data_IF_683109819892
#
_entry.id   IF_683109819892
#
_cell.length_a   1.000
_cell.length_b   1.000
_cell.length_c   1.000
_cell.angle_alpha   90.00
_cell.angle_beta   90.00
_cell.angle_gamma   90.00
#
_symmetry.space_group_name_H-M   'P 1'
#
loop_
_entity.id
_entity.type
_entity.pdbx_description
1 polymer ?
#
# COMPACT_ATOMS: atom_id res chain seq x y z
N UNK A 1 4.72 -14.00 -10.05
CA UNK A 1 4.16 -13.75 -10.85
C UNK A 1 3.82 -12.15 -10.35
N UNK A 2 2.59 -11.55 -10.74
CA UNK A 2 2.53 -10.28 -10.99
C UNK A 2 3.29 -8.83 -10.00
N UNK A 3 2.63 -9.59 -8.57
CA UNK A 3 3.45 -8.87 -7.79
C UNK A 3 5.29 -8.94 -7.15
N UNK A 4 5.76 -10.13 -7.77
CA UNK A 4 6.95 -9.78 -8.03
C UNK A 4 7.62 -8.90 -9.10
N UNK A 5 6.56 -8.67 -9.90
CA UNK A 5 6.98 -7.95 -11.23
C UNK A 5 7.01 -6.37 -10.75
N UNK A 6 5.66 -6.04 -10.27
CA UNK A 6 5.10 -4.77 -9.33
C UNK A 6 6.34 -4.03 -8.64
N UNK A 7 6.82 -5.60 -7.51
CA UNK A 7 8.13 -4.51 -6.50
C UNK A 7 9.19 -4.77 -7.03
N UNK A 8 9.61 -5.60 -7.95
CA UNK A 8 10.92 -5.04 -8.75
C UNK A 8 10.77 -4.01 -9.31
N UNK A 9 9.97 -3.61 -10.29
CA UNK A 9 9.66 -1.89 -10.58
C UNK A 9 10.08 -1.02 -9.81
N UNK A 10 9.13 -1.53 -8.66
CA UNK A 10 9.56 0.06 -7.71
C UNK A 10 10.86 0.05 -6.78
N UNK A 11 10.98 -1.36 -6.75
CA UNK A 11 12.33 -0.97 -6.27
C UNK A 11 13.47 -0.64 -6.79
N UNK A 12 13.45 -0.58 -8.63
CA UNK A 12 14.37 0.10 -9.07
C UNK A 12 13.91 1.51 -9.14
N UNK A 13 13.05 1.95 -9.10
CA UNK A 13 12.81 3.36 -9.21
C UNK A 13 13.37 3.92 -7.42
N UNK A 14 12.61 2.87 -6.60
CA UNK A 14 13.42 3.68 -4.75
C UNK A 14 14.67 3.36 -5.07
N UNK A 15 15.23 2.66 -5.68
CA UNK A 15 17.23 2.79 -5.54
C UNK A 15 17.76 3.60 -6.30
N UNK A 16 17.43 4.21 -7.27
CA UNK A 16 17.61 5.14 -8.12
C UNK A 16 17.37 6.53 -7.41
N UNK A 17 16.21 6.89 -6.46
CA UNK A 17 15.88 8.27 -5.89
C UNK A 17 16.28 7.69 -4.26
N UNK A 18 17.20 7.10 -4.06
CA UNK A 18 18.14 7.12 -2.69
C UNK A 18 16.83 6.63 -1.15
N UNK A 19 16.11 5.96 -2.00
CA UNK A 19 14.91 5.77 -0.80
C UNK A 19 15.38 4.14 -0.24
N UNK A 20 15.67 4.10 1.26
CA UNK A 20 15.90 2.14 1.64
C UNK A 20 14.48 1.52 1.78
N UNK A 21 14.77 0.55 1.25
CA UNK A 21 13.05 -0.21 0.98
C UNK A 21 13.51 -1.62 1.80
N UNK A 22 12.32 -1.75 2.81
CA UNK A 22 12.95 -2.71 3.37
C UNK A 22 11.58 -3.69 3.06
N UNK A 23 11.07 -5.06 3.24
CA UNK A 23 10.23 -5.61 3.08
C UNK A 23 9.88 -7.17 3.46
N UNK A 24 9.00 -7.61 4.23
CA UNK A 24 8.53 -8.80 4.79
C UNK A 24 7.30 -9.46 4.23
N UNK A 25 7.68 -10.22 2.82
CA UNK A 25 6.70 -11.08 2.38
C UNK A 25 6.22 -12.38 2.15
N UNK A 26 4.97 -12.82 3.11
CA UNK A 26 4.63 -14.03 3.29
C UNK A 26 3.23 -14.10 2.53
N UNK A 27 3.37 -14.55 1.22
CA UNK A 27 1.88 -15.05 0.54
C UNK A 27 1.09 -16.23 1.32
N UNK A 28 -0.11 -15.73 0.42
CA UNK A 28 -1.15 -17.52 0.62
C UNK A 28 -0.99 -18.14 -0.91
N UNK A 29 -1.46 -19.34 -1.14
CA UNK A 29 -0.98 -20.27 -1.47
C UNK A 29 -1.65 -20.23 -3.04
N UNK A 30 -3.42 -18.45 -2.70
CA UNK A 30 -3.67 -18.36 -3.94
C UNK A 30 -4.02 -16.82 -3.19
N UNK A 31 -3.15 -15.89 -3.93
CA UNK A 31 -3.26 -14.39 -4.07
C UNK A 31 -5.10 -14.32 -4.15
N UNK A 32 -5.47 -13.05 -3.44
CA UNK A 32 -7.24 -12.93 -2.94
C UNK A 32 -7.61 -11.67 -4.04
N UNK A 33 -6.48 -11.28 -4.87
CA UNK A 33 -6.94 -10.55 -6.07
C UNK A 33 -6.53 -11.11 -6.86
N UNK A 34 -7.63 -10.74 -8.26
CA UNK A 34 -6.74 -10.94 -9.66
C UNK A 34 -5.60 -10.19 -10.38
N UNK A 35 -4.97 -10.64 -11.14
CA UNK A 35 -3.52 -9.95 -11.25
C UNK A 35 -3.31 -8.48 -11.78
N UNK A 36 -4.66 -8.03 -12.53
CA UNK A 36 -5.16 -6.73 -12.80
C UNK A 36 -5.47 -5.58 -11.16
N UNK A 37 -5.77 -6.36 -10.31
CA UNK A 37 -6.79 -5.60 -9.15
C UNK A 37 -5.30 -5.90 -8.38
N UNK A 38 -4.54 -6.67 -8.18
CA UNK A 38 -3.13 -6.55 -7.70
C UNK A 38 -2.16 -5.39 -8.14
N UNK A 39 -1.91 -5.47 -9.16
CA UNK A 39 -1.29 -4.25 -9.83
C UNK A 39 -1.69 -3.39 -9.77
N UNK A 40 -2.97 -2.67 -9.80
CA UNK A 40 -3.97 -1.44 -9.50
C UNK A 40 -3.43 -1.40 -7.88
N UNK A 41 -3.44 -2.22 -7.25
CA UNK A 41 -3.34 -1.86 -5.28
C UNK A 41 -2.14 -1.17 -5.28
N UNK A 42 -1.15 -2.48 -5.59
CA UNK A 42 0.16 -2.00 -5.03
C UNK A 42 1.23 -1.23 -5.89
N UNK A 43 0.95 -0.99 -7.43
CA UNK A 43 1.19 0.29 -7.99
C UNK A 43 0.90 1.67 -7.23
N UNK A 44 -0.25 1.48 -6.95
CA UNK A 44 -1.13 2.68 -6.02
C UNK A 44 -0.16 3.07 -4.62
N UNK A 45 -0.48 2.14 -4.08
CA UNK A 45 0.34 2.32 -2.57
C UNK A 45 2.00 2.31 -2.92
N UNK A 46 2.66 1.75 -3.34
CA UNK A 46 4.16 2.07 -3.99
C UNK A 46 4.41 3.43 -4.54
N UNK A 47 3.27 3.82 -5.05
CA UNK A 47 3.81 5.25 -6.04
C UNK A 47 3.28 6.63 -4.96
N UNK A 48 2.24 6.30 -4.42
CA UNK A 48 2.09 7.16 -2.78
C UNK A 48 3.13 7.55 -2.11
N UNK A 49 3.81 6.24 -1.76
CA UNK A 49 5.07 5.80 -0.49
C UNK A 49 5.91 6.42 -1.22
N UNK A 50 6.22 6.17 -2.68
CA UNK A 50 7.46 7.04 -3.31
C UNK A 50 7.34 8.11 -3.48
N UNK A 51 6.53 8.91 -3.46
CA UNK A 51 5.82 10.06 -3.93
C UNK A 51 6.25 11.01 -2.36
N UNK A 52 5.75 10.33 -1.29
CA UNK A 52 5.53 11.19 0.16
C UNK A 52 7.07 11.30 0.59
N UNK A 53 7.76 10.32 0.06
CA UNK A 53 9.46 10.12 0.13
C UNK A 53 10.29 11.17 -0.69
N UNK A 54 9.77 11.58 -1.85
CA UNK A 54 10.40 12.81 -2.24
C UNK A 54 10.60 14.22 -1.43
N UNK A 55 9.63 13.97 -0.53
CA UNK A 55 9.50 15.63 0.37
C UNK A 55 9.96 15.51 1.69
N UNK A 56 10.75 14.39 2.06
CA UNK A 56 11.25 14.14 3.42
C UNK A 56 13.13 14.37 2.78
N UNK A 57 13.08 15.44 4.38
CA UNK A 57 14.41 15.64 3.68
C UNK A 57 15.57 15.13 4.40
N UNK A 58 15.32 14.10 5.06
CA UNK A 58 16.11 13.18 6.26
C UNK A 58 15.92 11.96 5.04
N UNK A 59 16.51 10.92 5.51
CA UNK A 59 17.11 9.79 4.46
C UNK A 59 15.84 9.21 4.38
N UNK A 60 15.22 9.19 3.06
CA UNK A 60 14.23 8.25 2.75
C UNK A 60 13.78 7.02 3.05
N UNK A 61 13.01 6.25 3.70
CA UNK A 61 12.51 4.80 3.58
C UNK A 61 11.69 3.95 3.57
N UNK A 62 10.90 3.04 2.89
CA UNK A 62 9.80 2.62 2.63
C UNK A 62 9.92 1.37 3.17
N UNK A 63 8.71 0.63 3.73
CA UNK A 63 8.66 -0.45 4.76
C UNK A 63 7.61 -1.12 4.29
N UNK A 64 7.48 -2.62 3.63
CA UNK A 64 6.42 -3.44 3.38
C UNK A 64 6.13 -4.55 3.93
N UNK A 65 5.22 -4.66 4.74
CA UNK A 65 5.11 -6.31 5.46
C UNK A 65 3.57 -6.75 4.85
N UNK A 66 3.56 -7.86 4.74
CA UNK A 66 2.43 -8.82 3.91
C UNK A 66 2.36 -10.13 4.50
N UNK A 67 1.31 -10.40 5.68
CA UNK A 67 1.11 -12.06 6.03
C UNK A 67 -0.18 -12.21 6.07
N UNK A 68 -0.45 -13.22 6.44
CA UNK A 68 -1.56 -13.78 6.88
C UNK A 68 -2.39 -13.35 8.12
N UNK A 69 -3.52 -13.10 8.56
CA UNK A 69 -3.82 -13.07 10.29
C UNK A 69 -4.96 -13.28 9.99
N UNK A 70 -5.18 -14.60 10.06
CA UNK A 70 -6.25 -15.75 10.77
C UNK A 70 -7.04 -15.47 9.16
N UNK A 71 -8.20 -15.33 8.98
CA UNK A 71 -8.77 -15.40 7.35
C UNK A 71 -8.49 -13.82 6.76
N UNK A 72 -7.62 -13.39 6.81
CA UNK A 72 -7.40 -12.13 6.01
C UNK A 72 -5.97 -11.98 5.67
N UNK A 73 -5.47 -11.33 4.75
CA UNK A 73 -4.18 -10.97 4.46
C UNK A 73 -3.99 -9.40 4.78
N UNK A 74 -2.82 -9.06 5.79
CA UNK A 74 -2.71 -8.31 5.88
C UNK A 74 -1.55 -7.70 5.27
N UNK A 75 -2.06 -6.38 4.83
CA UNK A 75 -0.65 -5.79 3.92
C UNK A 75 -0.76 -4.65 4.73
N UNK A 76 0.67 -3.61 5.15
CA UNK A 76 0.84 -3.17 5.72
C UNK A 76 2.03 -2.05 4.85
N UNK A 77 1.94 -0.88 4.46
CA UNK A 77 3.11 0.17 3.89
C UNK A 77 3.18 1.13 4.52
N UNK A 78 4.30 1.39 5.04
CA UNK A 78 4.81 2.77 5.87
C UNK A 78 5.84 3.01 5.44
N UNK A 79 5.69 4.80 5.31
CA UNK A 79 6.89 5.69 4.62
C UNK A 79 7.30 7.06 5.33
N UNK A 80 8.20 6.84 5.64
CA UNK A 80 8.55 8.18 5.78
C UNK A 80 8.40 9.56 5.21
N UNK A 81 8.05 10.59 6.20
CA UNK A 81 7.01 11.56 5.79
C UNK A 81 7.28 13.12 6.20
N UNK A 82 7.92 13.81 5.87
CA UNK A 82 7.86 15.62 6.61
C UNK A 82 6.71 16.31 6.67
N UNK A 83 5.48 15.70 6.27
CA UNK A 83 4.14 16.06 6.28
C UNK A 83 3.23 16.46 7.06
N UNK A 84 3.07 17.56 7.00
CA UNK A 84 1.62 18.39 7.89
C UNK A 84 0.25 17.76 7.06
N UNK A 85 -0.08 17.07 7.47
CA UNK A 85 -1.02 16.24 7.12
C UNK A 85 -2.22 17.06 6.99
N UNK A 86 -3.39 17.68 5.87
CA UNK A 86 -4.47 18.54 6.18
C UNK A 86 -5.38 17.32 5.59
N UNK A 87 -6.46 17.61 6.84
CA UNK A 87 -7.80 17.08 6.40
C UNK A 87 -9.27 17.88 5.39
N UNK A 88 -9.39 17.55 4.66
CA UNK A 88 -10.77 18.78 4.33
C UNK A 88 -11.78 18.01 5.37
N UNK A 89 -13.12 19.12 5.28
CA UNK A 89 -14.23 19.00 5.94
C UNK A 89 -15.09 17.68 6.54
N UNK A 90 -15.08 17.06 5.49
CA UNK A 90 -15.23 15.26 5.66
C UNK A 90 -14.10 14.63 6.23
N UNK A 91 -13.50 15.23 6.50
CA UNK A 91 -12.22 14.18 7.23
C UNK A 91 -11.35 13.70 6.11
N UNK A 92 -11.44 13.69 4.85
CA UNK A 92 -10.22 13.04 3.62
C UNK A 92 -8.79 13.79 3.89
N UNK A 93 -8.18 13.16 3.66
CA UNK A 93 -6.59 13.35 3.80
C UNK A 93 -6.60 13.82 2.11
N UNK A 94 -6.07 15.52 2.46
CA UNK A 94 -5.69 16.15 1.50
C UNK A 94 -4.24 15.66 0.59
N UNK A 95 -4.13 16.01 -0.42
CA UNK A 95 -2.87 15.97 -0.90
C UNK A 95 -1.58 17.11 0.01
N UNK A 96 -0.68 17.17 -0.12
CA UNK A 96 0.35 17.65 0.05
C UNK A 96 1.07 18.92 -0.70
N UNK A 97 0.24 18.43 -2.43
CA UNK A 97 1.49 19.07 -2.97
C UNK A 97 0.26 20.57 -3.96
N UNK A 98 -0.97 20.54 -3.45
CA UNK A 98 -2.09 21.10 -3.80
C UNK A 98 -3.14 21.75 -3.04
N UNK A 99 -3.36 20.56 -2.09
CA UNK A 99 -4.36 20.95 -0.99
C UNK A 99 -5.18 20.25 -1.58
N UNK A 100 -5.35 19.30 -2.48
CA UNK A 100 -6.90 18.62 -3.16
C UNK A 100 -6.62 17.40 -2.00
N UNK A 101 -8.06 16.87 -2.10
CA UNK A 101 -7.86 15.62 -1.99
C UNK A 101 -7.04 14.16 -2.36
N UNK A 102 -5.98 13.65 -1.41
CA UNK A 102 -5.25 12.89 -1.77
C UNK A 102 -5.61 11.38 -2.58
N UNK A 103 -5.53 11.63 -3.59
CA UNK A 103 -5.93 11.89 -5.11
C UNK A 103 -6.52 10.68 -5.83
N UNK A 104 -6.19 9.77 -6.71
CA UNK A 104 -7.02 8.86 -7.22
C UNK A 104 -6.53 7.54 -7.07
N UNK A 105 -4.87 8.08 -7.22
CA UNK A 105 -4.49 6.56 -6.27
C UNK A 105 -5.11 5.91 -5.23
N UNK A 106 -5.40 6.11 -4.45
CA UNK A 106 -6.48 6.00 -2.64
C UNK A 106 -7.76 5.81 -3.34
N UNK A 107 -8.45 6.63 -4.28
CA UNK A 107 -9.38 5.95 -4.33
C UNK A 107 -9.64 4.24 -5.53
N UNK A 108 -8.66 4.31 -6.29
CA UNK A 108 -8.07 3.11 -6.57
C UNK A 108 -8.53 1.72 -5.44
N UNK A 109 -7.31 2.17 -4.29
CA UNK A 109 -6.97 1.32 -3.19
C UNK A 109 -8.47 1.33 -2.81
N UNK A 110 -9.52 1.77 -2.61
CA UNK A 110 -10.36 2.09 -2.20
C UNK A 110 -11.42 0.94 -3.06
N UNK A 111 -11.97 1.43 -4.31
CA UNK A 111 -12.67 0.12 -4.58
C UNK A 111 -12.19 -1.37 -4.98
N UNK A 112 -10.82 -1.27 -5.50
CA UNK A 112 -10.29 -2.78 -5.17
C UNK A 112 -10.63 -3.28 -3.53
N UNK A 113 -10.11 -3.02 -2.96
CA UNK A 113 -10.35 -3.61 -1.29
C UNK A 113 -12.24 -3.82 -0.85
N UNK A 114 -12.91 -2.85 -1.58
CA UNK A 114 -14.34 -2.78 -1.42
C UNK A 114 -14.83 -3.84 -2.05
N UNK A 115 -14.20 -4.23 -3.46
CA UNK A 115 -14.76 -5.00 -4.17
C UNK A 115 -14.41 -6.64 -3.50
N UNK A 116 -13.56 -6.61 -2.51
CA UNK A 116 -13.49 -7.90 -2.49
C UNK A 116 -14.07 -8.22 -1.16
N UNK A 117 -14.57 -7.46 -0.35
CA UNK A 117 -14.87 -7.27 0.94
C UNK A 117 -14.04 -7.48 1.81
N UNK A 118 -12.94 -6.02 1.23
CA UNK A 118 -11.91 -6.22 2.34
C UNK A 118 -12.13 -4.65 3.06
N UNK A 119 -11.02 -4.02 3.89
CA UNK A 119 -11.02 -2.76 3.93
C UNK A 119 -9.62 -2.24 3.82
N UNK A 120 -9.48 -0.74 4.05
CA UNK A 120 -8.02 -0.35 4.31
C UNK A 120 -8.06 1.26 5.37
N UNK A 121 -7.12 1.69 5.98
CA UNK A 121 -6.81 2.72 6.59
C UNK A 121 -5.83 3.00 6.40
N UNK A 122 -5.77 4.72 6.84
CA UNK A 122 -4.57 5.58 6.57
C UNK A 122 -3.86 5.68 7.75
N UNK A 123 -3.30 6.19 8.36
CA UNK A 123 -2.76 6.18 9.57
C UNK A 123 -0.85 7.17 9.46
N UNK A 124 -1.74 8.38 9.57
CA UNK A 124 -0.59 9.55 9.40
C UNK A 124 -0.47 10.36 10.95
N UNK A 125 1.39 9.99 10.83
CA UNK A 125 2.13 10.99 12.22
C UNK A 125 2.69 11.74 11.84
N UNK A 126 3.55 12.47 12.78
CA UNK A 126 4.39 13.78 12.22
C UNK A 126 5.39 13.39 11.33
N UNK A 127 6.28 12.14 11.42
CA UNK A 127 7.44 11.66 10.78
C UNK A 127 6.86 10.35 9.79
N UNK A 128 5.62 9.71 9.99
CA UNK A 128 5.45 8.38 9.22
C UNK A 128 3.86 8.69 8.95
N UNK A 129 3.92 7.59 7.45
CA UNK A 129 2.72 7.80 7.07
C UNK A 129 2.42 5.91 6.40
N UNK A 130 1.42 5.75 6.98
CA UNK A 130 1.18 3.99 7.13
C UNK A 130 -0.32 3.64 6.12
N UNK A 131 -0.40 2.85 5.47
CA UNK A 131 -1.56 2.31 4.74
C UNK A 131 -1.72 0.66 5.56
N UNK A 132 -2.48 0.43 6.13
CA UNK A 132 -3.05 -1.14 6.39
C UNK A 132 -4.20 -1.06 5.60
N UNK A 133 -3.67 -2.60 4.73
CA UNK A 133 -4.72 -2.88 4.10
C UNK A 133 -5.18 -4.70 4.36
N UNK A 134 -6.32 -4.94 4.39
CA UNK A 134 -6.74 -6.08 4.93
C UNK A 134 -7.66 -6.84 4.13
N UNK A 135 -7.75 -7.73 3.22
CA UNK A 135 -7.87 -8.72 2.06
C UNK A 135 -8.38 -10.09 2.51
N UNK A 136 -9.71 -10.17 2.69
CA UNK A 136 -10.15 -11.65 2.80
C UNK A 136 -9.64 -13.01 2.17
N UNK A 137 -9.22 -13.88 2.32
CA UNK A 137 -8.59 -14.77 2.13
C UNK A 137 -9.43 -16.46 1.66
N UNK A 138 -9.55 -16.85 0.28
CA UNK A 138 -10.60 -17.51 0.27
C UNK A 138 -9.92 -19.07 0.71
N UNK A 139 -10.68 -19.70 2.03
CA UNK A 139 -10.51 -20.94 2.42
C UNK A 139 -11.25 -22.11 1.57
N UNK A 140 -11.90 -21.94 0.50
CA UNK A 140 -12.35 -23.02 -0.30
C UNK A 140 -11.02 -23.46 -1.36
N UNK A 141 -10.35 -23.04 -1.84
CA UNK A 141 -8.86 -23.09 -2.24
C UNK A 141 -8.14 -24.14 -1.61
N UNK A 142 -8.07 -24.01 -0.07
CA UNK A 142 -7.04 -24.87 1.18
C UNK A 142 -7.81 -26.10 0.76
N UNK A 143 -9.29 -26.06 0.91
CA UNK A 143 -9.83 -27.14 0.92
C UNK A 143 -9.95 -28.51 -0.50
N UNK A 144 -9.95 -27.49 -1.52
CA UNK A 144 -9.43 -28.37 -3.05
C UNK A 144 -8.59 -29.24 -3.08
N UNK A 145 -7.49 -28.40 -2.24
CA UNK A 145 -5.94 -29.33 -2.47
C UNK A 145 -6.07 -30.31 -1.32
N UNK A 146 -6.42 -30.48 -0.22
CA UNK A 146 -6.69 -31.60 0.32
C UNK A 146 -7.64 -32.81 0.37
#
# INVERSE_FOLDING_TARGET
>A
PILDAVLSLKYYTMEHKGIRFEHSVYLPTAFPLSPLDTSTLFTNILDNAIEACQSCPAAPWIHLDIKPKGDMLLITLSNSSAANYRYNKKGNLLSTKDGKEHGYGLRQVARVTEACGGFYQVTPSADKFTITIALPVSLEVERNNL
#
